data_IF_487571649455
#
_entry.id   IF_487571649455
#
_cell.length_a   1.000
_cell.length_b   1.000
_cell.length_c   1.000
_cell.angle_alpha   90.00
_cell.angle_beta   90.00
_cell.angle_gamma   90.00
#
_symmetry.space_group_name_H-M   'P 1'
#
loop_
_entity.id
_entity.type
_entity.pdbx_description
1 polymer ?
#
# COMPACT_ATOMS: atom_id res chain seq x y z
N UNK A 1 -23.22 4.10 2.74
CA UNK A 1 -23.72 3.30 4.13
C UNK A 1 -24.73 1.79 3.77
N UNK A 2 -25.13 1.46 2.99
CA UNK A 2 -25.80 0.32 3.04
C UNK A 2 -24.33 -0.73 2.87
N UNK A 3 -23.83 -0.91 2.41
CA UNK A 3 -23.17 -2.08 2.09
C UNK A 3 -22.48 -2.46 3.30
N UNK A 4 -21.88 -1.04 3.73
CA UNK A 4 -21.21 -0.98 5.28
C UNK A 4 -22.01 -1.58 6.24
N UNK A 5 -23.55 -1.61 6.64
CA UNK A 5 -23.89 -2.11 7.33
C UNK A 5 -24.38 -3.89 6.52
N UNK A 6 -25.46 -3.95 5.40
CA UNK A 6 -25.62 -5.07 5.28
C UNK A 6 -24.38 -6.29 4.78
N UNK A 7 -22.98 -5.75 4.72
CA UNK A 7 -22.07 -6.52 4.45
C UNK A 7 -21.68 -7.20 5.87
N UNK A 8 -21.99 -7.27 6.91
CA UNK A 8 -21.93 -7.70 7.93
C UNK A 8 -22.67 -8.50 8.74
N UNK A 9 -23.81 -8.32 8.20
CA UNK A 9 -24.77 -9.46 8.10
C UNK A 9 -24.73 -10.93 7.89
N UNK A 10 -23.55 -10.89 6.68
CA UNK A 10 -22.93 -12.14 6.54
C UNK A 10 -21.95 -12.94 7.29
N UNK A 11 -21.70 -11.93 7.89
CA UNK A 11 -19.84 -12.22 8.70
C UNK A 11 -20.02 -13.79 9.29
N UNK A 12 -21.05 -14.10 10.36
CA UNK A 12 -20.90 -15.42 10.69
C UNK A 12 -21.16 -16.60 9.84
N UNK A 13 -22.08 -16.19 8.84
CA UNK A 13 -22.13 -17.64 7.76
C UNK A 13 -20.71 -17.57 6.76
N UNK A 14 -20.30 -16.45 6.48
CA UNK A 14 -18.67 -16.60 6.01
C UNK A 14 -17.75 -17.76 7.33
N UNK A 15 -17.63 -17.23 8.51
CA UNK A 15 -17.20 -18.04 9.37
C UNK A 15 -17.47 -19.09 9.76
N UNK A 16 -18.73 -19.92 9.52
CA UNK A 16 -19.55 -21.13 9.19
C UNK A 16 -18.76 -22.42 8.86
N UNK A 17 -17.72 -21.81 7.99
CA UNK A 17 -16.94 -23.08 7.64
C UNK A 17 -15.81 -23.48 8.06
N UNK A 18 -15.37 -22.93 9.16
CA UNK A 18 -14.42 -23.26 10.50
C UNK A 18 -14.69 -24.02 11.21
N UNK A 19 -14.06 -25.11 11.46
CA UNK A 19 -13.90 -26.49 12.37
C UNK A 19 -13.53 -25.96 13.81
N UNK A 20 -13.58 -26.72 14.86
CA UNK A 20 -13.24 -26.73 16.10
C UNK A 20 -11.90 -26.88 16.28
N UNK A 21 -11.85 -27.91 15.22
CA UNK A 21 -10.62 -28.45 14.99
C UNK A 21 -9.65 -27.71 13.87
N UNK A 22 -9.88 -26.58 13.48
CA UNK A 22 -8.84 -25.90 12.88
C UNK A 22 -8.11 -24.97 13.36
N UNK A 23 -6.60 -25.57 12.76
CA UNK A 23 -6.03 -24.27 13.57
C UNK A 23 -5.69 -22.57 13.29
N UNK A 24 -6.09 -21.81 13.53
CA UNK A 24 -6.22 -20.32 12.53
C UNK A 24 -5.39 -19.31 12.99
N UNK A 25 -5.09 -18.50 12.19
CA UNK A 25 -3.96 -16.96 12.44
C UNK A 25 -5.05 -16.37 12.15
N UNK A 26 -5.16 -15.36 12.57
CA UNK A 26 -6.01 -13.97 12.13
C UNK A 26 -5.75 -12.33 11.94
N UNK A 27 -5.91 -12.32 11.07
CA UNK A 27 -5.31 -10.74 10.62
C UNK A 27 -6.65 -9.42 10.88
N UNK A 28 -6.31 -8.84 11.29
CA UNK A 28 -7.53 -7.68 11.19
C UNK A 28 -7.01 -6.33 10.61
N UNK A 29 -7.77 -5.64 9.49
CA UNK A 29 -7.39 -4.50 8.65
C UNK A 29 -8.55 -3.86 8.26
N UNK A 30 -8.40 -2.56 8.87
CA UNK A 30 -9.43 -1.51 8.51
C UNK A 30 -9.73 -1.33 6.86
N UNK A 31 -8.98 -1.20 6.37
CA UNK A 31 -9.19 -0.52 4.94
C UNK A 31 -7.98 -1.52 3.97
N UNK A 32 -8.10 -1.12 2.05
CA UNK A 32 -6.88 -1.71 1.27
C UNK A 32 -5.65 -1.09 1.92
N UNK A 33 -5.24 0.29 2.45
CA UNK A 33 -3.72 0.28 2.55
C UNK A 33 -3.52 -0.36 3.68
N UNK A 34 -4.15 -1.46 5.02
CA UNK A 34 -3.82 -1.91 5.90
C UNK A 34 -3.73 -3.04 5.68
N UNK A 35 -4.29 -3.97 4.47
CA UNK A 35 -4.18 -4.94 4.00
C UNK A 35 -3.08 -5.40 2.89
N UNK A 36 -2.55 -4.36 2.54
CA UNK A 36 -0.97 -4.28 1.49
C UNK A 36 -0.29 -4.35 2.90
N UNK A 37 -0.06 -3.27 4.11
CA UNK A 37 0.76 -3.69 5.43
C UNK A 37 0.67 -5.34 5.43
N UNK A 38 -0.44 -6.06 5.79
CA UNK A 38 -0.84 -6.85 6.37
C UNK A 38 -0.05 -8.16 5.15
N UNK A 39 0.22 -8.03 3.30
CA UNK A 39 0.22 -8.86 2.84
C UNK A 39 1.89 -9.50 3.03
N UNK A 40 2.58 -9.29 3.47
CA UNK A 40 4.18 -9.94 3.53
C UNK A 40 4.01 -10.80 4.80
N UNK A 41 3.34 -10.31 5.51
CA UNK A 41 2.80 -11.05 7.09
C UNK A 41 2.11 -12.40 6.93
N UNK A 42 0.96 -12.17 6.28
CA UNK A 42 0.30 -13.15 5.38
C UNK A 42 1.07 -13.98 4.67
N UNK A 43 1.68 -13.60 3.86
CA UNK A 43 2.44 -14.14 3.36
C UNK A 43 3.93 -15.67 3.53
N UNK A 44 4.51 -14.66 4.87
CA UNK A 44 5.50 -15.61 5.12
C UNK A 44 4.63 -16.34 6.49
N UNK A 45 3.45 -16.31 6.88
CA UNK A 45 2.74 -17.28 7.67
C UNK A 45 2.26 -18.12 6.88
N UNK A 46 1.93 -17.58 5.86
CA UNK A 46 1.15 -19.32 4.80
C UNK A 46 2.38 -20.20 4.33
N UNK A 47 3.71 -19.78 4.50
CA UNK A 47 4.55 -20.21 4.32
C UNK A 47 4.99 -20.76 5.58
N UNK A 48 5.05 -20.56 6.38
CA UNK A 48 5.72 -21.17 7.82
C UNK A 48 4.91 -21.90 8.43
N UNK A 49 3.32 -21.98 8.05
CA UNK A 49 2.31 -22.49 9.15
C UNK A 49 1.35 -23.02 8.15
N UNK A 50 1.38 -23.76 7.29
CA UNK A 50 0.96 -24.32 6.00
C UNK A 50 -0.56 -25.31 6.53
N UNK A 51 -0.19 -25.87 8.19
CA UNK A 51 -1.81 -26.74 8.71
C UNK A 51 -2.62 -25.00 9.17
N UNK A 52 -1.94 -23.95 9.06
CA UNK A 52 -3.25 -23.20 9.91
C UNK A 52 -4.64 -22.35 8.56
N UNK A 53 -5.50 -22.05 9.11
CA UNK A 53 -6.19 -21.41 8.36
C UNK A 53 -6.23 -19.79 8.32
N UNK A 54 -6.01 -18.89 7.60
CA UNK A 54 -5.88 -17.99 7.30
C UNK A 54 -7.40 -17.22 7.28
N UNK A 55 -7.42 -16.02 8.32
CA UNK A 55 -8.58 -15.69 8.49
C UNK A 55 -8.60 -13.59 8.39
N UNK A 56 -8.81 -13.56 7.55
CA UNK A 56 -8.63 -11.90 7.11
C UNK A 56 -10.00 -10.92 7.32
N UNK A 57 -9.82 -10.39 8.58
CA UNK A 57 -11.14 -9.10 8.67
C UNK A 57 -10.90 -7.87 8.42
N UNK A 58 -11.95 -7.33 7.31
CA UNK A 58 -11.72 -5.80 7.22
C UNK A 58 -13.26 -5.06 7.95
N UNK A 59 -12.67 -3.89 8.23
CA UNK A 59 -13.28 -2.64 8.53
C UNK A 59 -14.52 -2.08 7.50
N UNK A 60 -13.42 -1.38 6.61
CA UNK A 60 -14.18 -1.17 5.53
C UNK A 60 -14.81 -1.46 4.37
N UNK A 61 -15.79 -1.31 3.60
CA UNK A 61 -15.90 -1.83 1.82
C UNK A 61 -14.94 -1.68 1.29
N UNK A 62 -14.37 -0.01 1.38
CA UNK A 62 -13.36 0.10 0.09
C UNK A 62 -12.35 -1.15 -0.03
N UNK A 63 -12.06 -2.00 1.43
CA UNK A 63 -11.09 -2.68 1.39
C UNK A 63 -11.70 -3.87 0.89
N UNK A 64 -12.36 -4.46 1.85
CA UNK A 64 -13.38 -5.61 1.57
C UNK A 64 -13.70 -6.02 -0.02
N UNK A 65 -14.56 -5.14 -0.63
CA UNK A 65 -14.74 -5.26 -1.92
C UNK A 65 -14.15 -5.57 -3.05
N UNK A 66 -12.61 -4.45 -2.83
CA UNK A 66 -11.47 -5.59 -3.86
C UNK A 66 -11.11 -6.87 -3.42
N UNK A 67 -10.67 -6.87 -2.32
CA UNK A 67 -9.92 -8.27 -2.06
C UNK A 67 -10.80 -9.34 -1.19
N UNK A 68 -12.35 -9.48 -1.14
CA UNK A 68 -12.83 -10.52 -0.53
C UNK A 68 -12.81 -12.05 -1.56
N UNK A 69 -11.91 -12.04 -2.69
CA UNK A 69 -11.60 -12.74 -3.47
C UNK A 69 -10.43 -12.87 -3.53
N UNK A 70 -9.42 -13.28 -2.84
CA UNK A 70 -8.11 -12.68 -2.55
C UNK A 70 -7.59 -14.44 -2.26
N UNK A 71 -6.93 -15.21 -3.00
CA UNK A 71 -6.65 -16.30 -2.41
C UNK A 71 -5.22 -16.42 -1.30
N UNK A 72 -5.06 -15.24 -0.63
CA UNK A 72 -4.40 -14.82 0.50
C UNK A 72 -4.41 -15.57 1.64
N UNK A 73 -6.17 -15.62 1.92
CA UNK A 73 -6.85 -16.00 3.27
C UNK A 73 -7.92 -17.16 2.70
N UNK A 74 -7.92 -17.59 3.83
CA UNK A 74 -8.93 -19.20 3.80
C UNK A 74 -10.22 -18.67 3.80
N UNK A 75 -10.73 -17.61 5.09
CA UNK A 75 -11.68 -17.08 5.14
C UNK A 75 -11.67 -15.46 5.24
N UNK A 76 -12.25 -14.43 4.18
CA UNK A 76 -12.67 -13.09 4.51
C UNK A 76 -13.65 -12.63 4.88
N UNK A 77 -14.01 -11.82 5.62
CA UNK A 77 -15.09 -11.14 5.89
C UNK A 77 -15.10 -10.03 6.77
N UNK A 78 -15.75 -9.36 6.82
CA UNK A 78 -16.34 -8.09 7.96
C UNK A 78 -15.90 -8.13 9.22
N UNK A 79 -15.36 -7.54 10.01
CA UNK A 79 -15.27 -7.54 11.17
C UNK A 79 -16.65 -7.14 11.46
N UNK A 80 -17.55 -8.33 12.77
CA UNK A 80 -19.13 -7.77 13.39
C UNK A 80 -18.90 -6.28 13.81
N UNK A 81 -19.70 -5.58 14.23
CA UNK A 81 -20.00 -4.49 15.08
C UNK A 81 -19.42 -4.92 16.46
N UNK A 82 -18.53 -4.02 17.28
CA UNK A 82 -17.62 -3.93 18.42
C UNK A 82 -19.15 -4.02 19.53
N UNK A 83 -20.28 -5.24 19.28
CA UNK A 83 -20.82 -5.48 20.79
C UNK A 83 -20.09 -6.57 21.68
N UNK A 84 -20.45 -6.49 22.83
CA UNK A 84 -19.87 -7.85 23.91
C UNK A 84 -20.26 -9.11 23.60
N UNK A 85 -21.34 -9.30 22.71
CA UNK A 85 -22.36 -10.34 22.19
C UNK A 85 -21.68 -10.97 20.85
N UNK A 86 -21.61 -10.18 19.80
CA UNK A 86 -20.77 -9.94 18.41
C UNK A 86 -19.09 -10.87 18.98
N UNK A 87 -18.70 -9.66 19.33
CA UNK A 87 -17.02 -10.40 19.55
C UNK A 87 -16.44 -11.61 20.81
N UNK A 88 -17.77 -11.91 21.31
CA UNK A 88 -17.59 -13.16 22.05
C UNK A 88 -18.05 -14.07 20.93
N UNK A 89 -19.11 -14.47 20.18
CA UNK A 89 -19.23 -15.29 19.31
C UNK A 89 -18.62 -15.17 17.89
N UNK A 90 -17.54 -14.04 17.75
CA UNK A 90 -16.75 -14.30 16.57
C UNK A 90 -15.61 -14.63 16.96
N UNK A 91 -14.79 -14.23 18.34
CA UNK A 91 -13.71 -14.98 18.79
C UNK A 91 -13.34 -15.93 18.93
N UNK A 92 -15.16 -16.98 20.11
CA UNK A 92 -15.08 -18.48 19.82
C UNK A 92 -15.39 -18.99 18.58
N UNK A 93 -15.77 -18.71 17.33
CA UNK A 93 -15.90 -19.08 16.21
C UNK A 93 -14.09 -19.10 15.33
N UNK A 94 -13.90 -18.23 15.65
CA UNK A 94 -12.48 -17.62 14.91
C UNK A 94 -11.30 -18.51 15.88
N UNK A 95 -11.13 -18.60 16.69
CA UNK A 95 -10.49 -19.27 17.88
C UNK A 95 -9.74 -19.43 17.29
N UNK A 96 -8.60 -17.96 17.05
CA UNK A 96 -7.55 -18.20 16.80
C UNK A 96 -6.51 -17.99 17.73
N UNK A 97 -5.10 -18.68 17.34
CA UNK A 97 -4.00 -18.81 17.98
C UNK A 97 -2.92 -17.57 18.38
N UNK A 98 -3.30 -16.67 17.25
CA UNK A 98 -2.83 -15.38 17.47
C UNK A 98 -3.04 -14.39 16.36
N UNK A 99 -3.70 -13.15 17.49
CA UNK A 99 -4.20 -11.87 16.68
C UNK A 99 -3.77 -11.05 15.97
N UNK A 100 -3.60 -11.04 14.71
CA UNK A 100 -2.72 -9.77 14.23
C UNK A 100 -3.50 -8.56 13.71
N UNK A 101 -3.48 -7.66 14.35
CA UNK A 101 -3.82 -6.21 14.10
C UNK A 101 -3.31 -5.19 13.73
N UNK A 102 -3.79 -4.75 12.19
CA UNK A 102 -3.05 -3.60 12.00
C UNK A 102 -3.29 -1.91 12.61
N UNK A 103 -2.38 -1.38 12.18
CA UNK A 103 -2.07 0.11 12.44
C UNK A 103 -3.18 0.92 13.44
N UNK A 104 -4.35 0.77 13.18
CA UNK A 104 -5.20 1.78 14.65
C UNK A 104 -6.48 0.93 15.08
N UNK A 105 -6.76 0.08 14.93
CA UNK A 105 -7.94 -0.94 14.86
C UNK A 105 -7.94 -1.40 16.44
N UNK A 106 -8.36 -0.06 17.40
CA UNK A 106 -8.35 -0.40 18.78
C UNK A 106 -9.76 -0.93 19.37
N UNK A 107 -10.46 -1.66 19.22
CA UNK A 107 -12.19 -2.23 19.46
C UNK A 107 -12.01 -2.28 20.79
N UNK A 108 -12.59 -2.00 21.87
CA UNK A 108 -12.54 -2.33 23.46
C UNK A 108 -13.18 -3.49 23.45
N UNK A 109 -14.31 -3.72 23.07
CA UNK A 109 -15.36 -5.06 22.97
C UNK A 109 -14.34 -6.39 22.47
N UNK A 110 -13.87 -6.32 21.65
CA UNK A 110 -12.51 -6.93 20.70
C UNK A 110 -11.57 -7.28 21.85
N UNK A 111 -11.07 -6.15 21.66
CA UNK A 111 -9.30 -6.42 22.88
C UNK A 111 -9.89 -7.16 24.38
N UNK A 112 -10.34 -6.63 24.89
CA UNK A 112 -11.54 -7.27 26.13
C UNK A 112 -11.75 -9.21 26.26
N UNK A 113 -12.04 -9.09 24.92
CA UNK A 113 -12.68 -10.90 24.29
C UNK A 113 -10.91 -11.51 24.18
N UNK A 114 -10.30 -11.13 23.32
CA UNK A 114 -8.97 -11.89 23.25
C UNK A 114 -8.26 -11.57 24.39
N UNK A 115 -8.06 -10.35 25.36
CA UNK A 115 -7.28 -11.11 26.59
C UNK A 115 -8.43 -12.00 27.55
N UNK A 116 -9.30 -12.06 27.59
CA UNK A 116 -10.13 -12.85 28.49
C UNK A 116 -9.85 -14.34 28.43
N UNK A 117 -9.79 -14.48 26.41
CA UNK A 117 -9.52 -15.80 26.73
C UNK A 117 -7.70 -16.20 26.26
N UNK A 118 -6.84 -15.16 27.02
CA UNK A 118 -5.69 -15.22 26.67
C UNK A 118 -5.21 -15.73 25.37
N UNK A 119 -5.62 -15.02 24.19
CA UNK A 119 -5.04 -15.08 22.90
C UNK A 119 -4.04 -14.08 22.88
N UNK A 120 -2.72 -14.94 22.48
CA UNK A 120 -1.66 -13.83 21.90
C UNK A 120 -2.07 -12.64 21.07
N UNK A 121 -1.83 -11.56 21.35
CA UNK A 121 -2.49 -10.27 20.28
C UNK A 121 -1.38 -9.09 19.96
N UNK A 122 -1.04 -8.71 19.04
CA UNK A 122 -0.20 -8.05 18.58
C UNK A 122 -0.56 -6.56 17.66
N UNK A 123 -0.08 -5.76 17.75
CA UNK A 123 -0.13 -4.64 16.63
C UNK A 123 1.13 -4.89 15.68
N UNK A 124 0.73 -4.43 14.87
CA UNK A 124 1.67 -4.19 13.34
C UNK A 124 1.42 -3.10 12.72
N UNK A 125 2.42 -2.43 12.17
CA UNK A 125 3.00 -1.31 11.42
C UNK A 125 1.94 -0.24 12.24
N UNK A 126 2.03 -0.38 13.74
CA UNK A 126 1.44 0.92 14.84
C UNK A 126 2.22 2.44 14.46
N UNK A 127 1.05 3.50 14.45
CA UNK A 127 1.63 4.66 14.29
C UNK A 127 0.94 4.96 15.38
N UNK A 128 1.48 5.97 16.33
CA UNK A 128 0.36 6.58 17.66
C UNK A 128 1.38 8.31 17.45
N UNK A 129 -0.30 9.19 17.51
CA UNK A 129 -0.46 10.51 17.72
C UNK A 129 -0.54 10.76 19.00
N UNK A 130 -0.08 12.43 19.48
CA UNK A 130 -0.32 12.73 20.78
C UNK A 130 -1.45 13.11 20.85
N UNK A 131 -2.13 13.16 19.63
CA UNK A 131 -3.77 13.81 19.93
C UNK A 131 -4.74 12.45 20.28
N UNK A 132 -4.07 11.65 20.09
CA UNK A 132 -4.85 10.45 20.15
C UNK A 132 -5.63 10.40 21.38
N UNK A 133 -6.88 9.47 22.03
CA UNK A 133 -7.44 9.83 22.76
C UNK A 133 -6.79 9.05 24.18
N UNK A 134 -5.92 8.25 23.34
CA UNK A 134 -5.13 6.90 24.94
C UNK A 134 -4.09 7.91 25.48
N UNK A 135 -3.58 9.46 24.80
CA UNK A 135 -2.67 10.12 25.76
C UNK A 135 -3.07 11.49 26.31
N UNK A 136 -4.74 11.40 26.07
CA UNK A 136 -5.20 12.45 27.02
C UNK A 136 -5.87 12.20 28.48
N UNK A 137 -5.93 13.05 29.57
CA UNK A 137 -6.44 12.70 30.65
C UNK A 137 -7.86 11.94 30.67
N UNK A 138 -8.71 12.11 30.13
CA UNK A 138 -9.82 11.23 30.08
C UNK A 138 -9.88 9.90 29.10
N UNK A 139 -8.85 9.89 28.82
CA UNK A 139 -8.59 8.56 27.75
C UNK A 139 -8.37 7.32 28.95
N UNK A 140 -8.64 7.22 29.85
CA UNK A 140 -8.05 6.15 30.29
C UNK A 140 -8.41 4.81 30.49
N UNK A 141 -9.87 4.86 30.21
CA UNK A 141 -10.75 3.88 29.28
C UNK A 141 -10.10 3.08 28.52
N UNK A 142 -10.05 3.80 27.62
CA UNK A 142 -9.21 3.42 26.23
C UNK A 142 -7.69 2.74 26.53
N UNK A 143 -6.80 3.49 27.12
CA UNK A 143 -5.68 2.94 27.48
C UNK A 143 -5.70 1.45 28.10
N UNK A 144 -6.95 1.19 29.24
CA UNK A 144 -7.01 -0.29 29.38
C UNK A 144 -7.18 -1.19 28.19
N UNK A 145 -7.83 -0.84 26.94
CA UNK A 145 -8.04 -1.58 25.74
C UNK A 145 -6.65 -2.05 25.40
N UNK A 146 -5.78 -0.84 25.08
CA UNK A 146 -3.82 -1.20 25.00
C UNK A 146 -3.40 -2.95 25.60
N UNK A 147 -3.65 -2.51 26.38
CA UNK A 147 -3.39 -3.80 27.40
C UNK A 147 -3.47 -5.20 27.17
N UNK A 148 -4.43 -5.39 26.25
CA UNK A 148 -4.67 -6.93 25.40
C UNK A 148 -3.26 -7.10 24.57
N UNK A 149 -2.98 -6.11 24.31
CA UNK A 149 -1.56 -5.94 22.89
C UNK A 149 -0.53 -7.32 23.87
N UNK A 150 -0.15 -8.00 23.46
CA UNK A 150 1.09 -8.85 24.49
C UNK A 150 2.33 -7.89 23.46
N UNK A 151 2.34 -7.43 22.35
CA UNK A 151 3.46 -6.50 22.03
C UNK A 151 3.41 -5.89 20.55
N UNK A 152 3.41 -4.56 20.39
CA UNK A 152 3.49 -3.45 19.55
C UNK A 152 4.71 -3.33 18.83
N UNK A 153 4.73 -3.85 17.20
CA UNK A 153 6.00 -3.74 16.29
C UNK A 153 5.05 -2.11 15.49
N UNK A 154 5.89 -0.99 15.86
CA UNK A 154 5.53 0.70 15.74
C UNK A 154 6.50 1.03 14.28
N UNK A 155 6.38 1.90 13.63
CA UNK A 155 6.73 2.32 12.87
C UNK A 155 8.05 3.25 13.22
N UNK A 156 7.79 3.80 14.26
CA UNK A 156 8.93 4.86 14.20
C UNK A 156 9.23 5.16 15.89
N UNK A 157 10.30 5.79 16.40
CA UNK A 157 10.61 6.12 17.81
C UNK A 157 9.51 6.98 18.19
N UNK A 158 8.48 7.70 17.78
CA UNK A 158 7.71 8.72 18.64
C UNK A 158 6.51 8.21 19.02
N UNK A 159 6.15 7.11 17.97
CA UNK A 159 5.56 5.91 18.77
C UNK A 159 6.01 5.25 19.65
N UNK A 160 6.72 4.60 20.07
CA UNK A 160 7.78 3.98 20.79
C UNK A 160 7.38 5.03 22.15
N UNK A 161 7.84 6.41 22.20
CA UNK A 161 7.77 7.38 23.30
C UNK A 161 6.10 7.29 23.71
N UNK A 162 5.29 7.78 22.72
CA UNK A 162 3.87 7.71 23.41
C UNK A 162 3.31 6.88 24.43
N UNK A 163 3.77 5.24 23.49
CA UNK A 163 3.37 3.93 24.20
C UNK A 163 3.97 3.56 25.45
N UNK A 164 5.55 4.36 25.87
CA UNK A 164 6.04 4.31 27.21
C UNK A 164 5.62 5.21 28.09
N UNK A 165 5.10 6.75 27.76
CA UNK A 165 4.45 7.33 28.34
C UNK A 165 3.35 7.25 29.21
N UNK A 166 2.60 6.33 28.80
CA UNK A 166 1.34 5.59 29.41
C UNK A 166 1.72 3.98 29.88
N UNK A 167 3.09 3.77 30.47
CA UNK A 167 3.77 2.30 30.86
C UNK A 167 3.05 1.01 29.78
N UNK A 168 3.27 1.02 28.48
CA UNK A 168 3.36 0.42 27.59
C UNK A 168 4.86 -0.10 27.18
N UNK A 169 5.31 -1.40 27.26
CA UNK A 169 6.85 -1.24 27.32
C UNK A 169 7.13 -2.47 26.57
N UNK A 170 6.32 -2.96 25.91
CA UNK A 170 6.24 -4.65 25.19
C UNK A 170 6.15 -4.10 23.68
N UNK A 171 7.05 -3.10 23.02
CA UNK A 171 7.39 -1.98 21.90
C UNK A 171 8.53 -2.08 21.47
N UNK A 172 8.73 -3.21 20.19
CA UNK A 172 9.90 -2.82 19.19
C UNK A 172 9.32 -1.61 17.99
N UNK A 173 10.65 -1.01 17.82
CA UNK A 173 10.76 -0.02 16.37
C UNK A 173 10.55 -1.39 14.94
N UNK A 174 10.04 -1.66 14.13
CA UNK A 174 10.24 -2.25 12.62
C UNK A 174 9.85 -1.62 12.07
N UNK A 175 9.65 -0.44 11.95
CA UNK A 175 9.22 0.08 10.56
C UNK A 175 7.43 -0.33 9.58
N UNK A 176 7.31 0.27 8.48
CA UNK A 176 6.44 -0.59 7.54
C UNK A 176 6.32 -1.70 6.88
N UNK A 177 5.66 -2.22 7.01
CA UNK A 177 6.05 -3.64 5.90
C UNK A 177 5.29 -3.54 4.96
N UNK A 178 5.16 -2.38 4.56
CA UNK A 178 4.62 -1.96 2.87
C UNK A 178 6.32 -1.85 2.10
N UNK A 179 7.34 -1.62 2.47
CA UNK A 179 8.81 -1.77 2.63
C UNK A 179 9.05 -2.97 1.78
N UNK A 180 8.76 -3.84 3.21
CA UNK A 180 9.22 -5.64 2.50
C UNK A 180 8.45 -5.74 1.02
N UNK A 181 7.05 -5.61 1.17
CA UNK A 181 6.42 -5.48 -0.05
C UNK A 181 6.46 -5.12 -1.38
N UNK A 182 7.04 -3.89 -1.18
CA UNK A 182 7.81 -3.56 -2.79
C UNK A 182 9.31 -3.85 -2.81
N UNK A 183 9.93 -4.05 -1.67
CA UNK A 183 10.63 -4.94 -2.34
C UNK A 183 11.22 -6.09 -2.96
N UNK A 184 10.12 -7.21 -2.53
CA UNK A 184 9.91 -8.24 -3.24
C UNK A 184 9.60 -8.03 -4.41
N UNK A 185 9.24 -7.04 -5.20
CA UNK A 185 9.11 -6.59 -6.32
C UNK A 185 10.30 -6.88 -7.52
N UNK A 186 11.11 -6.49 -6.86
CA UNK A 186 12.40 -6.91 -7.55
C UNK A 186 13.03 -8.09 -8.15
N UNK A 187 12.18 -9.17 -7.07
CA UNK A 187 12.70 -10.58 -7.00
C UNK A 187 11.76 -11.30 -8.47
N UNK A 188 10.74 -10.77 -8.49
CA UNK A 188 9.68 -11.00 -9.69
C UNK A 188 9.73 -11.05 -11.03
N UNK A 189 9.49 -11.71 -12.08
CA UNK A 189 9.56 -11.80 -13.36
C UNK A 189 8.89 -10.25 -13.61
N UNK A 190 9.34 -9.18 -14.05
CA UNK A 190 9.17 -7.61 -14.34
C UNK A 190 9.29 -7.22 -16.09
N UNK A 191 9.68 -8.57 -16.44
CA UNK A 191 9.47 -8.66 -17.96
C UNK A 191 8.13 -8.32 -18.74
N UNK A 192 7.62 -7.10 -19.19
CA UNK A 192 6.79 -7.10 -20.41
C UNK A 192 6.81 -6.70 -21.76
N UNK A 193 6.96 -8.50 -22.60
CA UNK A 193 7.87 -7.85 -23.91
C UNK A 193 6.93 -6.78 -24.98
N UNK A 194 5.67 -5.98 -24.57
CA UNK A 194 4.89 -5.27 -25.68
C UNK A 194 5.49 -3.93 -24.59
N UNK A 195 5.86 -3.97 -23.51
CA UNK A 195 6.63 -2.53 -22.94
C UNK A 195 8.05 -2.46 -23.77
N UNK A 196 9.40 -3.57 -23.63
CA UNK A 196 10.09 -3.47 -24.18
C UNK A 196 10.09 -2.92 -25.70
N UNK A 197 9.08 -3.70 -26.44
CA UNK A 197 8.90 -2.93 -28.04
C UNK A 197 8.69 -1.94 -28.24
N UNK A 198 7.83 -1.44 -27.08
CA UNK A 198 7.13 0.10 -26.86
C UNK A 198 8.29 1.31 -26.77
N UNK A 199 9.15 1.01 -25.54
CA UNK A 199 10.26 1.79 -25.09
C UNK A 199 11.33 1.68 -25.89
N UNK A 200 11.72 0.49 -26.81
CA UNK A 200 12.81 0.29 -27.61
C UNK A 200 14.30 0.71 -27.92
N UNK A 201 14.58 0.65 -25.82
CA UNK A 201 15.67 1.64 -25.24
C UNK A 201 16.12 3.13 -25.04
N UNK A 202 14.61 3.71 -25.54
CA UNK A 202 14.11 5.28 -25.65
C UNK A 202 14.13 5.80 -24.10
N UNK A 203 14.47 7.16 -23.78
CA UNK A 203 13.89 7.04 -22.43
C UNK A 203 12.79 7.41 -22.24
N UNK A 204 12.62 7.09 -21.48
CA UNK A 204 10.62 6.40 -21.08
C UNK A 204 10.24 7.15 -19.90
N UNK A 205 9.34 7.78 -19.81
CA UNK A 205 8.29 8.52 -18.64
C UNK A 205 7.33 7.74 -18.10
N UNK A 206 7.12 7.03 -17.22
CA UNK A 206 6.15 6.57 -16.92
C UNK A 206 5.41 7.30 -16.08
N UNK A 207 4.12 7.49 -16.24
CA UNK A 207 3.27 8.18 -15.40
C UNK A 207 1.54 7.37 -14.82
N UNK A 208 2.01 7.02 -13.94
CA UNK A 208 1.50 6.37 -12.85
C UNK A 208 0.38 6.84 -11.81
N UNK A 209 -0.99 6.04 -12.21
CA UNK A 209 -2.05 6.79 -11.41
C UNK A 209 -2.35 8.20 -11.74
N UNK A 210 -2.80 8.54 -12.78
CA UNK A 210 -2.72 10.03 -13.19
C UNK A 210 -4.32 10.38 -12.84
N UNK A 211 -4.56 11.75 -12.72
CA UNK A 211 -5.78 11.97 -12.71
C UNK A 211 -5.97 13.40 -13.51
N UNK A 212 -7.25 13.63 -13.48
CA UNK A 212 -7.48 14.74 -15.14
C UNK A 212 -6.33 16.17 -14.84
N UNK A 213 -6.38 16.48 -13.22
CA UNK A 213 -5.31 17.72 -13.05
C UNK A 213 -3.65 16.82 -13.39
N UNK A 214 -3.29 15.96 -13.17
CA UNK A 214 -1.88 15.76 -13.22
C UNK A 214 -2.19 15.43 -14.98
N UNK A 215 -2.50 15.07 -15.79
CA UNK A 215 -3.16 14.39 -17.42
C UNK A 215 -2.82 15.90 -17.91
N UNK A 216 -3.76 16.81 -17.67
CA UNK A 216 -3.60 18.67 -18.05
C UNK A 216 -2.16 18.88 -18.57
N UNK A 217 -0.95 18.74 -17.37
CA UNK A 217 0.04 19.02 -17.29
C UNK A 217 0.94 18.26 -18.29
N UNK A 218 0.75 16.65 -18.05
CA UNK A 218 1.30 15.75 -19.12
C UNK A 218 0.86 16.00 -20.36
N UNK A 219 -0.30 15.81 -20.36
CA UNK A 219 -0.29 16.43 -22.30
C UNK A 219 0.13 17.73 -22.73
N UNK A 220 0.48 18.91 -21.87
CA UNK A 220 0.84 20.01 -22.25
C UNK A 220 2.69 20.04 -22.60
N UNK A 221 3.04 19.09 -21.73
CA UNK A 221 4.52 18.76 -21.81
C UNK A 221 4.79 17.62 -22.81
N UNK A 222 4.03 16.82 -23.26
CA UNK A 222 3.95 15.76 -23.95
C UNK A 222 3.86 16.41 -25.53
N UNK A 223 2.74 16.85 -25.81
CA UNK A 223 2.53 17.45 -27.11
C UNK A 223 3.59 18.70 -27.48
N UNK A 224 4.35 19.06 -26.41
CA UNK A 224 5.78 19.94 -26.78
C UNK A 224 6.65 19.29 -26.66
N UNK A 225 7.20 18.17 -26.33
CA UNK A 225 8.40 17.15 -26.21
C UNK A 225 8.65 16.59 -27.21
N UNK A 226 9.83 16.46 -27.37
CA UNK A 226 10.98 15.67 -28.49
C UNK A 226 12.02 14.68 -27.69
N UNK A 227 11.85 13.25 -28.98
CA UNK A 227 12.87 12.26 -28.31
C UNK A 227 12.66 11.70 -26.80
N UNK A 228 11.63 11.45 -26.49
CA UNK A 228 11.25 10.78 -25.29
C UNK A 228 9.75 9.77 -25.56
N UNK A 229 9.93 9.06 -24.95
CA UNK A 229 8.53 7.93 -24.92
C UNK A 229 7.68 7.99 -23.60
N UNK A 230 6.50 8.16 -23.70
CA UNK A 230 5.65 8.27 -22.78
C UNK A 230 4.54 7.46 -22.08
N UNK A 231 4.14 6.20 -21.16
CA UNK A 231 3.85 4.98 -20.49
C UNK A 231 2.80 6.11 -19.36
N UNK A 232 1.32 6.12 -19.85
CA UNK A 232 0.25 6.82 -19.20
C UNK A 232 -0.31 5.55 -18.40
N UNK A 233 -0.64 5.43 -17.24
CA UNK A 233 -1.58 4.47 -16.76
C UNK A 233 -2.58 5.36 -15.58
N UNK A 234 -3.63 5.63 -16.08
CA UNK A 234 -4.30 6.93 -15.52
C UNK A 234 -5.11 5.75 -14.47
N UNK A 235 -5.44 6.29 -12.92
CA UNK A 235 -6.56 5.89 -12.03
C UNK A 235 -7.62 5.01 -12.10
N UNK A 236 -8.58 5.72 -12.99
CA UNK A 236 -9.87 5.05 -14.03
C UNK A 236 -9.13 5.21 -15.26
N UNK A 237 -9.82 3.53 -15.30
CA UNK A 237 -9.87 2.75 -16.45
C UNK A 237 -11.56 3.18 -17.40
N UNK A 238 -11.92 3.78 -17.31
CA UNK A 238 -13.06 4.20 -17.80
C UNK A 238 -13.40 4.42 -19.50
N UNK A 239 -14.34 3.88 -20.41
CA UNK A 239 -13.66 4.61 -21.88
C UNK A 239 -13.98 5.75 -22.36
N UNK A 240 -14.39 6.77 -21.64
CA UNK A 240 -14.67 7.99 -21.77
C UNK A 240 -13.46 8.85 -21.56
N UNK A 241 -12.80 8.63 -20.59
CA UNK A 241 -11.75 9.41 -19.90
C UNK A 241 -10.80 8.83 -21.20
N UNK A 242 -10.41 8.22 -21.07
CA UNK A 242 -9.16 7.00 -21.89
C UNK A 242 -9.48 8.14 -23.56
N UNK A 243 -10.43 8.00 -23.98
CA UNK A 243 -10.73 8.46 -25.35
C UNK A 243 -10.68 10.35 -25.59
N UNK A 244 -10.56 10.85 -24.33
CA UNK A 244 -10.95 11.78 -23.90
C UNK A 244 -9.05 12.55 -23.98
N UNK A 245 -8.56 11.55 -22.52
CA UNK A 245 -7.06 11.64 -22.88
C UNK A 245 -6.06 11.60 -24.27
N UNK A 246 -6.61 10.22 -24.69
CA UNK A 246 -6.34 9.81 -26.16
C UNK A 246 -6.18 11.39 -27.26
N UNK A 247 -7.27 11.85 -27.37
CA UNK A 247 -7.75 12.41 -28.24
C UNK A 247 -7.50 14.20 -27.82
N UNK A 248 -6.23 13.87 -26.83
CA UNK A 248 -6.00 15.60 -26.28
C UNK A 248 -4.40 15.51 -27.00
N UNK A 249 -4.01 14.32 -26.50
CA UNK A 249 -2.57 14.33 -27.68
C UNK A 249 -2.34 14.73 -29.34
N UNK A 250 -0.66 14.92 -29.35
CA UNK A 250 -1.19 14.96 -30.77
C UNK A 250 0.45 14.20 -31.21
N UNK A 251 0.67 13.44 -30.31
CA UNK A 251 1.49 12.72 -30.51
C UNK A 251 1.11 11.06 -31.26
N UNK A 252 1.95 10.17 -31.67
CA UNK A 252 1.26 9.27 -31.99
C UNK A 252 1.45 8.40 -30.47
N UNK A 253 0.17 7.84 -30.68
CA UNK A 253 -0.98 7.30 -29.57
C UNK A 253 -1.20 6.11 -29.45
N UNK A 254 -1.02 5.31 -28.55
CA UNK A 254 -1.43 3.44 -28.68
C UNK A 254 -2.37 3.21 -27.41
N UNK A 255 -3.29 2.91 -27.01
CA UNK A 255 -4.22 2.13 -26.60
C UNK A 255 -3.53 0.73 -26.00
N UNK A 256 -3.34 -0.09 -25.01
CA UNK A 256 -3.18 -0.97 -24.39
C UNK A 256 -3.86 -2.19 -25.16
N UNK A 257 -5.46 -1.68 -25.58
CA UNK A 257 -6.11 -2.78 -25.38
C UNK A 257 -6.57 -2.72 -27.36
N UNK A 258 -5.51 -1.74 -28.00
CA UNK A 258 -5.45 -1.54 -29.37
C UNK A 258 -4.11 -2.19 -29.91
N UNK A 259 -2.84 -2.76 -29.22
CA UNK A 259 -1.65 -3.05 -29.49
C UNK A 259 -1.56 -4.38 -30.46
N UNK A 260 -2.98 -5.09 -30.33
CA UNK A 260 -2.06 -6.48 -31.03
C UNK A 260 -2.07 -6.33 -32.56
N UNK A 261 -0.53 -6.79 -32.91
CA UNK A 261 -0.48 -6.58 -34.38
C UNK A 261 -0.20 -5.40 -34.96
N UNK A 262 0.13 -4.80 -33.84
CA UNK A 262 0.73 -3.26 -34.06
C UNK A 262 2.43 -3.03 -33.95
N UNK A 263 3.11 -2.29 -34.47
CA UNK A 263 4.79 -2.40 -34.30
C UNK A 263 4.66 -0.94 -32.96
N UNK A 264 4.88 -1.88 -31.71
CA UNK A 264 4.92 -0.28 -30.66
C UNK A 264 5.81 0.82 -30.45
N UNK A 265 6.83 -0.05 -31.14
CA UNK A 265 8.13 1.23 -31.22
C UNK A 265 8.15 2.42 -32.04
N UNK A 266 6.90 2.62 -32.67
CA UNK A 266 6.24 3.28 -33.74
C UNK A 266 5.31 4.37 -32.73
N UNK A 267 5.26 4.36 -31.64
CA UNK A 267 4.27 5.15 -31.24
C UNK A 267 5.20 5.82 -30.03
N UNK A 268 4.72 7.33 -29.86
CA UNK A 268 5.29 8.20 -28.57
C UNK A 268 4.64 8.11 -27.33
N UNK A 269 3.27 7.63 -27.24
CA UNK A 269 2.08 7.65 -26.24
C UNK A 269 2.07 6.21 -26.04
N UNK A 270 1.53 5.48 -24.53
CA UNK A 270 1.19 4.65 -24.55
C UNK A 270 0.43 4.40 -23.66
N UNK A 271 -1.24 4.52 -23.54
CA UNK A 271 -2.09 4.68 -22.45
C UNK A 271 -2.45 3.43 -22.27
N UNK A 272 -2.25 2.91 -20.71
CA UNK A 272 -2.45 1.52 -19.83
C UNK A 272 -3.84 1.95 -20.01
N UNK A 273 -4.78 1.46 -20.68
CA UNK A 273 -6.32 1.24 -20.64
C UNK A 273 -6.57 -0.29 -20.03
N UNK A 274 -5.53 -0.70 -18.62
CA UNK A 274 -5.96 -2.11 -17.95
C UNK A 274 -5.51 -1.96 -16.60
N UNK A 275 -6.10 -2.72 -15.63
CA UNK A 275 -5.28 -2.40 -14.44
C UNK A 275 -4.18 -3.78 -14.33
N UNK A 276 -3.35 -3.61 -12.99
CA UNK A 276 -2.37 -4.57 -12.35
C UNK A 276 -1.24 -5.02 -13.30
N UNK A 277 -1.35 -3.63 -14.08
CA UNK A 277 0.18 -3.81 -15.36
C UNK A 277 1.53 -2.89 -14.62
N UNK A 278 0.87 -2.18 -14.09
CA UNK A 278 1.75 -0.02 -13.48
C UNK A 278 3.11 -0.93 -12.68
N UNK A 279 2.87 -1.34 -11.77
CA UNK A 279 4.12 -2.05 -11.06
C UNK A 279 4.75 -2.66 -11.92
N UNK A 280 4.93 -3.39 -12.99
CA UNK A 280 5.84 -3.67 -13.86
C UNK A 280 6.46 -2.77 -14.69
N UNK A 281 5.32 -1.86 -14.93
CA UNK A 281 5.73 -0.58 -16.00
C UNK A 281 7.03 -0.06 -15.34
N UNK A 282 6.50 0.32 -14.63
CA UNK A 282 8.01 1.15 -13.74
C UNK A 282 9.47 0.59 -13.35
N UNK A 283 9.81 -0.43 -13.74
CA UNK A 283 10.73 -1.32 -14.64
C UNK A 283 11.60 -0.76 -15.83
N UNK A 284 10.57 -0.61 -16.50
CA UNK A 284 11.25 0.45 -17.89
C UNK A 284 11.37 1.85 -17.62
N UNK A 285 11.38 2.29 -16.90
CA UNK A 285 11.10 3.97 -16.37
C UNK A 285 12.46 4.43 -16.27
N UNK A 286 12.40 5.69 -17.05
CA UNK A 286 13.97 6.38 -16.33
C UNK A 286 13.60 7.44 -15.35
N UNK A 287 12.09 7.75 -15.35
CA UNK A 287 11.34 8.48 -14.49
C UNK A 287 10.04 8.38 -14.23
N UNK A 288 9.70 8.15 -12.79
CA UNK A 288 8.43 8.23 -12.81
C UNK A 288 7.30 9.51 -12.14
N UNK A 289 6.35 9.55 -13.00
CA UNK A 289 5.37 10.63 -12.22
C UNK A 289 3.93 9.70 -11.82
N UNK A 290 4.01 9.99 -10.13
CA UNK A 290 3.34 9.54 -9.41
C UNK A 290 1.70 10.36 -9.43
N UNK A 291 0.86 10.11 -9.70
CA UNK A 291 -0.71 11.17 -10.15
C UNK A 291 -1.27 11.53 -8.29
N UNK A 292 -2.35 12.17 -8.63
CA UNK A 292 -3.08 12.50 -7.34
C UNK A 292 -2.48 13.38 -6.32
N UNK A 293 -0.91 14.04 -6.46
CA UNK A 293 -0.70 14.92 -5.71
C UNK A 293 -1.06 16.66 -5.91
N UNK A 294 -2.11 16.63 -6.91
CA UNK A 294 -2.94 17.84 -7.28
C UNK A 294 -4.21 17.82 -6.72
N UNK A 295 -5.14 16.92 -5.93
CA UNK A 295 -6.33 17.36 -5.16
C UNK A 295 -6.66 15.70 -4.71
N UNK A 296 -6.55 14.89 -5.22
CA UNK A 296 -7.22 13.38 -5.08
C UNK A 296 -6.66 12.60 -3.56
N UNK A 297 -5.31 13.03 -3.81
CA UNK A 297 -4.41 11.99 -2.71
C UNK A 297 -3.31 11.71 -3.18
N UNK A 298 -2.20 11.75 -2.95
CA UNK A 298 -0.80 11.09 -3.58
C UNK A 298 -1.10 9.77 -3.39
N UNK A 299 -0.71 9.37 -4.67
CA UNK A 299 -0.66 7.35 -4.97
C UNK A 299 0.58 6.67 -4.30
N UNK A 300 0.56 5.11 -4.47
CA UNK A 300 1.66 4.75 -3.58
C UNK A 300 3.29 5.01 -4.40
N UNK A 301 4.03 6.07 -4.09
CA UNK A 301 5.59 6.37 -4.47
C UNK A 301 6.24 5.46 -3.87
N UNK A 302 5.96 4.24 -3.44
CA UNK A 302 7.17 3.14 -2.82
C UNK A 302 7.17 2.00 -4.05
N UNK A 303 6.05 1.89 -4.90
CA UNK A 303 6.70 1.05 -5.39
C UNK A 303 7.43 1.63 -7.10
N UNK A 304 7.48 2.85 -7.21
CA UNK A 304 8.63 3.32 -8.39
C UNK A 304 9.98 3.64 -7.25
N UNK A 305 9.52 4.31 -6.24
CA UNK A 305 11.18 3.94 -5.22
C UNK A 305 12.06 2.67 -5.48
N UNK A 306 11.72 1.52 -5.23
CA UNK A 306 12.07 0.19 -5.36
C UNK A 306 12.99 -0.10 -7.07
N UNK A 307 12.53 0.63 -7.79
CA UNK A 307 13.59 0.49 -8.91
C UNK A 307 14.78 1.24 -8.90
N UNK A 308 14.82 2.21 -7.94
CA UNK A 308 15.85 3.42 -7.79
C UNK A 308 15.67 4.50 -8.77
N UNK A 309 14.91 4.86 -9.29
CA UNK A 309 14.34 6.01 -10.42
C UNK A 309 13.87 7.03 -9.77
N UNK A 310 14.40 8.65 -10.08
CA UNK A 310 13.55 9.50 -9.85
C UNK A 310 11.87 9.49 -9.77
N UNK A 311 11.64 10.23 -8.68
CA UNK A 311 10.09 10.68 -8.65
C UNK A 311 9.77 11.75 -8.59
N UNK A 312 8.43 11.94 -9.28
CA UNK A 312 8.41 13.41 -9.66
C UNK A 312 6.25 13.41 -9.31
N UNK A 313 6.23 14.72 -8.56
CA UNK A 313 4.87 14.57 -7.76
C UNK A 313 4.01 16.24 -7.50
N UNK A 314 2.20 15.50 -7.59
CA UNK A 314 2.36 17.14 -7.22
C UNK A 314 2.93 17.55 -6.18
N UNK A 315 1.93 18.79 -5.60
CA UNK A 315 2.31 19.79 -4.11
C UNK A 315 1.54 19.19 -3.12
N UNK A 316 0.65 18.30 -3.05
CA UNK A 316 -0.33 18.07 -2.01
C UNK A 316 0.22 16.16 -1.47
N UNK A 317 1.44 16.04 -0.73
CA UNK A 317 1.71 14.99 -0.43
C UNK A 317 2.19 15.13 1.35
N UNK A 318 1.71 16.15 2.45
CA UNK A 318 2.01 16.02 3.38
C UNK A 318 1.06 15.20 4.29
N UNK A 319 0.35 14.32 3.91
CA UNK A 319 -0.27 12.75 4.65
C UNK A 319 0.51 11.97 4.54
N UNK A 320 1.51 11.55 3.76
CA UNK A 320 2.73 10.37 3.20
C UNK A 320 3.56 10.68 3.90
N UNK A 321 4.26 9.95 5.16
CA UNK A 321 5.80 10.08 5.46
C UNK A 321 6.71 9.76 4.59
N UNK A 322 6.55 8.96 3.78
CA UNK A 322 7.46 8.32 2.67
C UNK A 322 7.65 9.67 1.98
N UNK A 323 6.57 10.40 1.38
CA UNK A 323 6.68 11.31 0.47
C UNK A 323 7.54 12.94 0.93
N UNK A 324 7.09 12.99 2.20
CA UNK A 324 7.93 13.57 3.19
C UNK A 324 9.29 13.54 3.31
N UNK A 325 9.80 12.49 3.49
CA UNK A 325 10.88 12.01 3.85
C UNK A 325 12.04 11.93 2.66
N UNK A 326 11.62 11.93 1.17
CA UNK A 326 11.90 11.39 -0.09
C UNK A 326 11.94 13.27 -0.88
N UNK A 327 11.35 13.79 -0.51
CA UNK A 327 11.32 14.56 -1.08
C UNK A 327 12.55 15.97 -0.04
N UNK A 328 12.40 15.23 1.12
CA UNK A 328 13.34 16.21 1.99
C UNK A 328 15.20 15.42 1.48
N UNK A 329 14.98 14.16 1.20
CA UNK A 329 16.11 13.38 0.76
C UNK A 329 16.72 14.00 -0.64
N UNK A 330 15.64 14.76 -1.55
CA UNK A 330 15.66 14.85 -2.67
C UNK A 330 15.58 13.51 -3.63
N UNK A 331 15.15 12.64 -3.51
CA UNK A 331 14.54 11.20 -4.21
C UNK A 331 13.35 11.78 -5.05
N UNK A 332 12.39 12.27 -4.21
CA UNK A 332 11.00 12.84 -4.81
C UNK A 332 11.09 14.33 -5.42
N UNK A 333 10.30 14.49 -6.01
CA UNK A 333 10.46 16.47 -6.63
C UNK A 333 9.12 16.40 -6.74
N UNK A 334 8.82 17.60 -5.80
CA UNK A 334 7.23 18.35 -5.91
C UNK A 334 7.51 19.12 -6.42
N UNK A 335 6.14 19.14 -7.72
CA UNK A 335 5.97 20.05 -8.62
C UNK A 335 4.57 20.78 -8.27
N UNK A 336 4.53 21.97 -8.86
CA UNK A 336 3.38 22.90 -8.33
C UNK A 336 2.38 23.02 -9.43
N UNK A 337 2.94 23.33 -10.99
CA UNK A 337 2.37 24.38 -12.25
C UNK A 337 2.70 23.89 -13.23
N UNK A 338 2.77 23.77 -14.63
CA UNK A 338 3.30 23.73 -15.40
C UNK A 338 5.19 23.76 -16.14
N UNK A 339 5.68 24.91 -15.59
CA UNK A 339 6.71 25.47 -15.43
C UNK A 339 7.95 24.95 -14.67
N UNK A 340 7.50 24.66 -13.35
CA UNK A 340 7.73 23.54 -12.93
C UNK A 340 8.00 22.20 -13.08
N UNK A 341 6.91 21.45 -13.92
CA UNK A 341 6.59 20.31 -13.85
C UNK A 341 7.80 20.49 -15.43
N UNK A 342 7.89 21.04 -16.25
CA UNK A 342 8.52 21.46 -17.51
C UNK A 342 9.84 21.20 -17.53
N UNK A 343 10.44 22.46 -16.55
CA UNK A 343 11.77 22.40 -16.27
C UNK A 343 12.48 20.91 -15.36
N UNK A 344 11.55 20.46 -14.20
CA UNK A 344 12.29 19.17 -13.66
C UNK A 344 12.47 18.04 -14.47
N UNK A 345 11.07 17.74 -15.54
CA UNK A 345 11.73 16.90 -16.44
C UNK A 345 12.58 16.69 -17.29
N UNK A 346 12.49 18.24 -17.90
CA UNK A 346 14.15 19.05 -18.71
C UNK A 346 15.60 18.33 -18.05
N UNK A 347 15.32 18.83 -16.75
CA UNK A 347 16.60 18.62 -15.64
C UNK A 347 17.40 17.22 -16.00
N UNK A 348 15.83 16.46 -15.83
CA UNK A 348 16.29 14.94 -15.30
C UNK A 348 16.69 14.12 -16.73
N UNK A 349 16.16 14.84 -17.43
CA UNK A 349 16.53 13.95 -19.25
C UNK A 349 17.71 14.79 -19.37
N UNK A 350 17.84 15.75 -19.05
CA UNK A 350 19.53 16.01 -19.94
C UNK A 350 20.82 15.92 -19.06
N UNK A 351 20.31 15.84 -17.97
CA UNK A 351 21.36 15.70 -16.46
C UNK A 351 21.07 14.31 -16.34
N UNK A 352 22.36 13.29 -16.58
CA UNK A 352 22.18 11.79 -16.34
C UNK A 352 22.65 11.46 -14.87
N UNK A 353 23.27 12.76 -14.58
CA UNK A 353 24.51 12.37 -13.20
C UNK A 353 23.09 12.77 -12.32
N UNK A 354 22.68 14.25 -11.92
CA UNK A 354 21.39 14.18 -11.11
C UNK A 354 20.35 13.46 -11.40
N UNK A 355 19.98 12.79 -12.46
CA UNK A 355 18.79 11.22 -13.10
C UNK A 355 19.03 10.65 -11.97
N UNK A 356 20.73 9.99 -11.81
CA UNK A 356 20.94 8.60 -11.38
C UNK A 356 21.17 8.71 -9.40
N UNK A 357 21.69 9.98 -9.12
CA UNK A 357 22.00 10.41 -8.09
C UNK A 357 20.35 10.18 -7.26
N UNK A 358 19.39 11.25 -7.62
CA UNK A 358 17.96 11.14 -7.16
C UNK A 358 17.56 9.97 -6.95
N UNK A 359 17.63 9.02 -8.11
CA UNK A 359 17.10 7.63 -8.15
C UNK A 359 17.73 6.87 -7.04
N UNK A 360 18.95 7.01 -7.14
CA UNK A 360 19.99 6.08 -5.96
C UNK A 360 19.32 6.47 -4.61
N UNK A 361 19.12 7.73 -4.35
CA UNK A 361 18.49 8.36 -2.70
C UNK A 361 17.03 6.93 -2.84
N UNK A 362 16.19 6.67 -3.57
CA UNK A 362 14.97 6.31 -3.53
C UNK A 362 15.55 4.83 -3.23
N UNK A 363 16.47 4.03 -3.69
CA UNK A 363 16.59 3.17 -4.06
C UNK A 363 17.05 2.56 -2.28
N UNK A 364 18.08 3.42 -2.02
CA UNK A 364 18.65 3.03 -0.66
C UNK A 364 17.69 3.54 0.66
N UNK A 365 16.44 4.42 0.28
CA UNK A 365 15.23 4.63 1.15
C UNK A 365 14.95 3.10 1.16
N UNK A 366 14.31 2.59 0.30
CA UNK A 366 13.58 1.48 0.20
C UNK A 366 14.65 0.30 1.29
N UNK A 367 15.71 0.15 0.80
CA UNK A 367 16.18 -1.08 1.45
C UNK A 367 16.60 -0.74 3.10
N UNK A 368 16.77 0.52 3.27
CA UNK A 368 17.10 1.23 4.46
C UNK A 368 15.56 0.87 5.95
N UNK A 369 14.66 0.76 5.16
CA UNK A 369 13.20 0.63 5.82
C UNK A 369 12.67 -0.54 5.72
N UNK A 370 14.05 -1.33 4.53
CA UNK A 370 13.34 -2.99 4.70
C UNK A 370 13.51 -4.01 6.09
N UNK A 371 12.94 -4.96 6.45
CA UNK A 371 12.97 -6.02 7.55
C UNK A 371 12.18 -5.76 8.28
N UNK A 372 10.80 -5.64 8.55
CA UNK A 372 9.51 -5.46 9.64
C UNK A 372 9.07 -5.93 9.66
N UNK A 373 8.88 -7.35 8.46
CA UNK A 373 8.34 -8.44 8.26
C UNK A 373 9.00 -9.74 8.84
N UNK A 374 10.61 -9.71 8.63
CA UNK A 374 11.32 -10.39 8.93
C UNK A 374 11.34 -10.47 10.59
N UNK A 375 11.66 -9.54 11.02
CA UNK A 375 11.69 -9.05 12.90
C UNK A 375 9.75 -9.83 13.78
N UNK A 376 8.85 -9.23 12.79
CA UNK A 376 7.52 -9.55 13.48
C UNK A 376 7.38 -11.05 13.20
N UNK A 377 7.84 -11.56 12.28
CA UNK A 377 7.73 -13.43 11.98
C UNK A 377 8.62 -14.32 13.06
N UNK A 378 9.72 -13.25 13.28
CA UNK A 378 10.22 -13.71 14.69
C UNK A 378 9.65 -14.18 15.89
N UNK A 379 8.77 -13.20 15.90
CA UNK A 379 7.99 -13.25 17.23
C UNK A 379 6.77 -14.09 16.82
N UNK A 380 5.93 -14.35 15.56
CA UNK A 380 4.66 -14.70 15.62
C UNK A 380 5.28 -16.58 15.62
N UNK A 381 6.48 -17.22 14.93
CA UNK A 381 7.28 -18.15 15.25
C UNK A 381 7.18 -18.55 16.42
N UNK A 382 7.97 -17.67 17.64
CA UNK A 382 7.95 -18.46 18.97
C UNK A 382 6.65 -18.07 19.58
N UNK A 383 5.91 -17.19 19.10
CA UNK A 383 4.31 -17.77 20.14
C UNK A 383 3.68 -19.02 19.65
N UNK A 384 3.46 -19.30 17.87
CA UNK A 384 3.11 -20.40 17.36
C UNK A 384 3.83 -21.60 17.67
N UNK A 385 5.09 -21.75 18.17
CA UNK A 385 5.67 -23.07 18.65
C UNK A 385 5.71 -23.37 19.92
N UNK A 386 4.69 -22.25 20.92
CA UNK A 386 4.98 -22.62 22.68
C UNK A 386 3.65 -24.13 22.43
#
# INVERSE_FOLDING_TARGET
MKLFVSGREDTFQHLSSLKKEDRTIWFHVASLGEFEQAIPIIEATKENWQDHKIIVTFFSPSGYEIRKNSKLADVICYLPFDTKANMRSFVELVHPEIAIIVKYEFWPNLLRQLKKQSIPTILVSGIFRKNQIFFKSTGRWMRKSLTAFDHFFVQDMASKKLLESIDLNTISITGDTRFDRVSKILEQDNTLPFISEFTNNEYTIVAGSTWREDEELLVNYINNSTGEKFIIAPHTVDTASIQKLKGSLKKNTILYSEKNGKNLSEYTVFIIDTIGLLTKIYSYADIAYVGGGFKTGLHNILEPATFGIPIVIGPEYNKFREALDLVELHGCISISNLSTFSSTFIRLKNDINYRNETGKINDIYIRKNNGATAQIMQYVNTQLSL
#
